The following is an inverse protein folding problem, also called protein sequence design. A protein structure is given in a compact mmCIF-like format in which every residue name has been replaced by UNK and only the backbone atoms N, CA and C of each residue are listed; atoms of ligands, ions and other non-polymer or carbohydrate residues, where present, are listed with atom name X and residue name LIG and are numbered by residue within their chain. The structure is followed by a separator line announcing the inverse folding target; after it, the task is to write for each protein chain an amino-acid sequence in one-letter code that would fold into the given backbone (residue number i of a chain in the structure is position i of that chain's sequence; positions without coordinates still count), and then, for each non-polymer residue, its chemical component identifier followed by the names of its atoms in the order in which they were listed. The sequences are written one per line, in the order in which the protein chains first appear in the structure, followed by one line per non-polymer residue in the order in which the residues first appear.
data_IF_521255972267
#
_entry.id   IF_521255972267
#
_cell.length_a   1.000
_cell.length_b   1.000
_cell.length_c   1.000
_cell.angle_alpha   90.00
_cell.angle_beta   90.00
_cell.angle_gamma   90.00
#
_symmetry.space_group_name_H-M   'P 1'
#
loop_
_entity.id
_entity.type
_entity.pdbx_description
1 polymer ?
#
# COMPACT_ATOMS: atom_id res chain seq x y z
N UNK A 1 7.57 -15.71 -0.08
CA UNK A 1 7.31 -15.05 -0.75
C UNK A 1 5.74 -15.05 -1.31
N UNK A 2 4.52 -14.29 -0.94
CA UNK A 2 3.22 -14.71 -1.29
C UNK A 2 3.16 -13.47 -2.30
N UNK A 3 2.12 -14.05 -3.74
CA UNK A 3 1.62 -12.56 -4.17
C UNK A 3 0.34 -13.05 -4.73
N UNK A 4 -0.38 -11.99 -4.96
CA UNK A 4 -1.79 -12.08 -5.28
C UNK A 4 -2.47 -11.20 -6.11
N UNK A 5 -3.45 -11.33 -6.85
CA UNK A 5 -4.00 -10.49 -7.53
C UNK A 5 -5.48 -9.99 -7.04
N UNK A 6 -5.99 -8.92 -6.52
CA UNK A 6 -6.99 -8.88 -6.06
C UNK A 6 -7.68 -8.14 -7.28
N UNK A 7 -8.73 -9.06 -7.69
CA UNK A 7 -9.74 -8.62 -8.89
C UNK A 7 -10.69 -7.50 -8.07
N UNK A 8 -10.80 -6.16 -8.42
CA UNK A 8 -12.17 -5.40 -8.04
C UNK A 8 -12.99 -5.26 -8.84
N UNK A 9 -14.02 -4.64 -8.57
CA UNK A 9 -15.14 -4.34 -9.78
C UNK A 9 -15.97 -2.91 -8.82
N UNK A 10 -16.13 -1.88 -9.42
CA UNK A 10 -16.19 -0.57 -8.91
C UNK A 10 -16.56 0.52 -10.14
N UNK A 11 -18.37 0.37 -10.17
CA UNK A 11 -18.94 1.34 -10.79
C UNK A 11 -18.89 1.15 -12.35
N UNK A 12 -18.18 -0.90 -12.70
CA UNK A 12 -18.15 -0.92 -13.95
C UNK A 12 -16.97 -1.02 -14.49
N UNK A 13 -16.38 -0.34 -13.85
CA UNK A 13 -14.95 -0.79 -14.17
C UNK A 13 -14.07 -1.48 -13.24
N UNK A 14 -13.44 -2.76 -13.90
CA UNK A 14 -12.90 -4.24 -13.23
C UNK A 14 -11.26 -3.35 -13.85
N UNK A 15 -10.57 -3.31 -12.25
CA UNK A 15 -9.42 -3.75 -12.27
C UNK A 15 -8.45 -4.39 -11.38
N UNK A 16 -7.10 -4.55 -11.33
CA UNK A 16 -6.62 -5.50 -10.31
C UNK A 16 -5.35 -4.99 -9.55
N UNK A 17 -5.62 -4.91 -8.00
CA UNK A 17 -4.52 -4.58 -7.52
C UNK A 17 -3.46 -6.33 -7.35
N UNK A 18 -2.31 -5.79 -6.75
CA UNK A 18 -1.29 -6.69 -6.08
C UNK A 18 -1.04 -6.17 -5.11
N UNK A 19 -1.32 -7.38 -4.21
CA UNK A 19 -1.26 -7.88 -2.76
C UNK A 19 0.09 -8.80 -2.66
N UNK A 20 1.19 -8.27 -2.11
CA UNK A 20 2.15 -8.77 -1.74
C UNK A 20 2.44 -9.11 -0.32
N UNK A 21 2.53 -10.75 0.02
CA UNK A 21 2.88 -10.66 1.34
C UNK A 21 4.50 -11.40 1.62
N UNK A 22 5.36 -10.77 2.57
CA UNK A 22 6.39 -11.60 2.73
C UNK A 22 6.88 -11.46 4.31
N UNK A 23 7.52 -13.12 4.61
CA UNK A 23 8.24 -13.08 5.67
C UNK A 23 9.71 -12.14 5.69
N UNK A 24 9.69 -11.17 6.84
CA UNK A 24 11.09 -10.81 6.89
C UNK A 24 11.70 -11.52 8.52
N UNK A 25 12.41 -12.54 7.87
CA UNK A 25 12.79 -13.52 8.85
C UNK A 25 14.15 -12.82 9.70
N UNK A 26 14.80 -11.60 9.78
CA UNK A 26 15.60 -10.70 10.42
C UNK A 26 14.63 -10.30 11.64
N UNK A 27 13.68 -9.53 11.19
CA UNK A 27 12.97 -8.82 12.08
C UNK A 27 11.35 -9.56 12.89
N UNK A 28 11.34 -10.55 12.23
CA UNK A 28 10.36 -11.57 12.48
C UNK A 28 8.86 -10.44 12.49
N UNK A 29 8.82 -9.93 11.05
CA UNK A 29 7.59 -9.67 10.56
C UNK A 29 7.03 -10.18 9.31
N UNK A 30 5.74 -9.69 9.55
CA UNK A 30 5.31 -10.27 7.86
C UNK A 30 4.84 -9.03 7.51
N UNK A 31 5.15 -8.71 6.39
CA UNK A 31 5.22 -7.65 5.49
C UNK A 31 4.17 -7.65 4.70
N UNK A 32 3.02 -6.83 4.59
CA UNK A 32 2.29 -6.22 3.46
C UNK A 32 2.06 -5.58 2.39
N UNK A 33 2.07 -5.44 1.16
CA UNK A 33 2.52 -4.13 0.31
C UNK A 33 1.11 -4.26 -0.66
N UNK A 34 0.49 -3.45 -0.52
CA UNK A 34 -0.98 -3.41 -1.45
C UNK A 34 -0.77 -2.32 -2.82
N UNK A 35 -0.09 -2.40 -3.89
CA UNK A 35 0.22 -1.94 -5.15
C UNK A 35 -1.39 -1.27 -5.70
N UNK A 36 -1.23 0.25 -6.08
CA UNK A 36 -2.30 0.62 -6.34
C UNK A 36 -2.74 0.40 -8.21
N UNK A 37 -3.24 1.61 -8.87
CA UNK A 37 -3.63 0.74 -10.07
C UNK A 37 -3.02 1.54 -10.88
N UNK A 38 -2.62 3.15 -10.74
CA UNK A 38 -2.11 3.82 -11.15
C UNK A 38 -0.69 3.96 -11.51
N UNK A 39 0.27 4.92 -12.30
CA UNK A 39 1.23 4.77 -12.46
C UNK A 39 1.72 6.23 -12.33
N UNK A 40 2.87 6.83 -10.90
CA UNK A 40 2.79 8.37 -11.07
C UNK A 40 3.09 8.46 -12.20
N UNK A 41 2.69 10.00 -12.71
CA UNK A 41 2.77 10.61 -13.82
C UNK A 41 4.65 11.30 -13.95
N UNK A 42 4.61 11.82 -14.99
CA UNK A 42 6.15 12.28 -15.31
C UNK A 42 6.66 13.57 -14.25
N UNK A 43 5.45 14.58 -13.99
CA UNK A 43 5.36 15.52 -13.34
C UNK A 43 4.57 15.84 -12.17
N UNK A 44 5.03 15.53 -11.07
CA UNK A 44 3.98 15.38 -9.74
C UNK A 44 4.03 16.89 -9.18
N UNK A 45 2.50 17.51 -8.95
CA UNK A 45 2.91 18.62 -8.08
C UNK A 45 3.29 18.51 -6.62
N UNK A 46 4.04 19.97 -6.09
CA UNK A 46 4.67 19.97 -4.92
C UNK A 46 4.01 19.28 -3.85
N UNK A 47 3.17 19.63 -3.58
CA UNK A 47 2.11 19.60 -2.63
C UNK A 47 1.93 17.55 -2.51
N UNK A 48 1.50 17.15 -3.50
CA UNK A 48 1.58 15.87 -3.59
C UNK A 48 2.68 14.82 -3.09
N UNK A 49 3.57 15.54 -3.56
CA UNK A 49 5.24 15.07 -3.09
C UNK A 49 5.53 15.17 -1.80
N UNK A 50 4.75 16.80 -1.42
CA UNK A 50 5.25 16.57 0.39
C UNK A 50 4.18 15.74 0.91
N UNK A 51 2.85 15.45 0.38
CA UNK A 51 2.33 14.20 1.25
C UNK A 51 2.89 12.77 1.16
N UNK A 52 3.33 12.45 0.26
CA UNK A 52 4.10 11.27 -0.09
C UNK A 52 4.95 11.29 0.86
N UNK A 53 6.08 12.30 1.13
CA UNK A 53 6.73 11.94 2.02
C UNK A 53 6.45 11.79 3.52
N UNK A 54 5.62 12.75 3.66
CA UNK A 54 4.69 12.30 4.99
C UNK A 54 4.90 11.58 5.10
N UNK A 55 3.75 10.79 4.46
CA UNK A 55 2.96 9.37 4.59
C UNK A 55 4.32 8.60 4.62
N UNK A 56 5.45 8.70 3.59
CA UNK A 56 6.27 7.48 4.25
C UNK A 56 6.94 7.67 5.04
N UNK A 57 6.52 8.84 6.47
CA UNK A 57 7.01 8.33 7.39
C UNK A 57 6.52 7.97 8.73
N UNK A 58 4.77 7.95 8.32
CA UNK A 58 3.70 7.12 9.22
C UNK A 58 4.24 5.38 9.67
N UNK A 59 4.91 4.85 9.03
CA UNK A 59 5.58 3.84 10.64
C UNK A 59 6.61 4.28 11.28
N UNK A 60 6.96 4.76 11.09
CA UNK A 60 7.66 5.48 12.78
C UNK A 60 6.81 5.40 13.76
N UNK A 61 5.27 5.57 13.21
CA UNK A 61 4.38 5.94 14.39
C UNK A 61 3.53 5.02 14.65
N UNK A 62 3.64 4.09 13.64
CA UNK A 62 3.13 2.53 13.51
C UNK A 62 1.56 2.76 12.71
N UNK A 63 1.73 3.50 12.01
CA UNK A 63 1.30 4.03 10.85
C UNK A 63 0.98 3.04 9.50
N UNK A 64 0.31 3.51 8.20
CA UNK A 64 0.96 2.64 7.25
C UNK A 64 2.08 3.70 6.18
N UNK A 65 2.81 2.91 6.00
CA UNK A 65 3.83 3.54 5.01
C UNK A 65 3.21 3.76 3.57
N UNK A 66 3.67 4.32 2.71
CA UNK A 66 3.47 4.41 0.98
C UNK A 66 5.27 4.47 0.55
N UNK A 67 5.21 4.07 -0.41
CA UNK A 67 6.55 4.38 -1.28
C UNK A 67 5.99 3.77 -2.93
N UNK A 68 7.16 3.69 -3.45
CA UNK A 68 7.21 2.84 -4.93
C UNK A 68 7.79 1.67 -5.02
N UNK A 69 6.87 0.60 -5.69
CA UNK A 69 7.72 -0.64 -5.85
C UNK A 69 8.43 -0.77 -6.75
N UNK A 70 9.96 -1.04 -6.35
CA UNK A 70 11.24 -1.13 -7.35
C UNK A 70 10.79 -2.11 -8.42
N UNK A 71 11.39 -0.72 -9.61
CA UNK A 71 11.01 -1.30 -10.96
C UNK A 71 10.39 -1.16 -11.64
N UNK A 72 9.22 -0.12 -10.77
CA UNK A 72 7.82 0.04 -11.03
C UNK A 72 7.65 1.80 -11.09
N UNK A 73 6.53 2.45 -11.59
CA UNK A 73 6.12 3.56 -10.91
C UNK A 73 4.97 3.63 -10.41
N UNK A 74 4.29 2.58 -9.75
CA UNK A 74 3.29 2.40 -9.24
C UNK A 74 3.19 2.35 -8.04
N UNK A 75 2.39 3.30 -6.63
CA UNK A 75 1.97 3.47 -5.23
C UNK A 75 2.07 2.11 -5.07
N UNK A 76 2.54 2.11 -3.45
CA UNK A 76 2.87 0.92 -2.92
C UNK A 76 2.31 1.51 -1.81
N UNK A 77 1.00 0.94 -0.76
CA UNK A 77 0.61 1.10 0.96
C UNK A 77 1.60 0.01 1.22
N UNK A 78 2.11 -0.02 2.03
CA UNK A 78 2.79 -0.91 3.33
C UNK A 78 2.56 -1.19 4.54
N UNK A 79 2.80 -1.91 5.32
CA UNK A 79 3.01 -2.38 6.42
C UNK A 79 3.70 -3.56 6.94
N UNK A 80 4.49 -3.38 8.34
CA UNK A 80 4.57 -4.44 9.01
C UNK A 80 4.02 -4.54 9.97
N UNK A 81 4.32 -6.44 10.73
CA UNK A 81 3.34 -6.84 11.42
C UNK A 81 4.18 -7.59 12.10
N UNK A 82 4.33 -7.59 13.26
CA UNK A 82 4.67 -8.15 14.30
C UNK A 82 4.52 -9.71 14.54
N UNK A 83 5.38 -10.81 14.42
CA UNK A 83 4.64 -12.28 14.46
C UNK A 83 4.95 -12.43 15.48
N UNK A 84 5.14 -11.94 17.05
CA UNK A 84 5.16 -12.32 18.22
C UNK A 84 3.55 -11.38 18.81
N UNK A 85 2.97 -10.87 18.17
CA UNK A 85 1.53 -10.23 18.34
C UNK A 85 0.14 -10.37 17.50
N UNK A 86 1.03 -11.50 17.05
CA UNK A 86 0.02 -11.35 15.59
C UNK A 86 -1.64 -12.26 16.30
N UNK A 87 -2.86 -11.65 15.88
CA UNK A 87 -3.94 -11.77 16.41
C UNK A 87 -5.09 -12.23 15.24
N UNK A 88 -5.39 -13.51 14.60
CA UNK A 88 -6.70 -13.46 13.31
C UNK A 88 -7.36 -12.19 12.93
N UNK A 89 -8.13 -11.71 14.09
CA UNK A 89 -8.98 -10.61 13.47
C UNK A 89 -8.41 -9.15 13.10
N UNK A 90 -7.40 -8.92 13.42
CA UNK A 90 -6.23 -8.10 12.70
C UNK A 90 -5.99 -8.09 11.35
N UNK A 91 -5.95 -9.45 10.54
CA UNK A 91 -5.41 -9.24 9.14
C UNK A 91 -6.47 -8.55 8.37
N UNK A 92 -7.52 -9.30 8.45
CA UNK A 92 -8.80 -8.43 7.66
C UNK A 92 -8.79 -7.25 8.01
N UNK A 93 -8.85 -6.37 9.19
CA UNK A 93 -8.78 -4.50 9.61
C UNK A 93 -7.53 -4.58 8.82
N UNK A 94 -6.89 -5.06 8.79
CA UNK A 94 -4.86 -4.27 7.49
C UNK A 94 -5.90 -4.61 6.50
N UNK A 95 -6.18 -5.58 5.78
CA UNK A 95 -6.42 -5.79 4.50
C UNK A 95 -7.59 -4.32 3.88
N UNK A 96 -8.19 -4.48 4.85
CA UNK A 96 -9.38 -3.17 4.48
C UNK A 96 -8.82 -1.84 4.73
N UNK A 97 -7.95 -1.63 5.65
CA UNK A 97 -7.28 -0.15 6.17
C UNK A 97 -6.14 0.05 4.38
N UNK A 98 -5.56 -1.22 4.10
CA UNK A 98 -4.74 -0.89 3.20
C UNK A 98 -5.04 -0.65 2.04
N UNK A 99 -6.63 -1.47 1.44
CA UNK A 99 -7.45 -0.90 0.76
C UNK A 99 -7.87 0.65 0.17
N UNK A 100 -8.34 0.69 1.37
CA UNK A 100 -8.81 2.02 1.55
C UNK A 100 -7.70 3.24 1.44
N UNK A 101 -6.59 3.15 1.99
CA UNK A 101 -5.41 3.71 1.71
C UNK A 101 -5.12 3.57 0.09
N UNK A 102 -4.70 2.68 -0.02
CA UNK A 102 -4.59 2.93 -1.80
C UNK A 102 -5.31 3.40 -2.64
N UNK A 103 -6.53 3.15 -2.64
CA UNK A 103 -7.52 3.86 -2.93
C UNK A 103 -7.78 5.16 -2.83
N UNK A 104 -7.29 6.19 -1.75
CA UNK A 104 -7.75 7.09 -1.42
C UNK A 104 -6.10 7.77 -2.19
N UNK A 105 -5.16 6.71 -2.34
CA UNK A 105 -3.53 7.65 -3.06
C UNK A 105 -3.76 8.00 -4.66
N UNK A 106 -5.06 6.53 -5.40
CA UNK A 106 -5.23 6.52 -6.78
C UNK A 106 -5.64 7.70 -7.32
N UNK A 107 -7.08 7.50 -6.32
CA UNK A 107 -7.75 8.96 -6.27
C UNK A 107 -6.85 10.57 -6.37
N UNK A 108 -6.03 10.55 -5.10
CA UNK A 108 -5.17 11.99 -5.31
C UNK A 108 -4.89 12.41 -6.33
N UNK A 109 -3.95 11.14 -6.94
CA UNK A 109 -2.87 10.43 -8.12
C UNK A 109 -3.43 11.32 -9.61
N UNK A 110 -4.84 10.60 -9.72
CA UNK A 110 -5.60 11.40 -10.49
C UNK A 110 -6.14 13.07 -10.68
N UNK A 111 -6.33 13.16 -9.49
CA UNK A 111 -5.94 14.87 -9.37
C UNK A 111 -4.71 15.68 -9.06
N UNK A 112 -3.85 14.96 -9.27
CA UNK A 112 -2.60 15.45 -9.01
C UNK A 112 -1.86 16.12 -9.92
#
# INVERSE_FOLDING_TARGET
MFICELNCTESGNEYSRQLSIYRDEIEQNLCFALSGQNELPTLIAGDFLTLLCEQALQPLNSGLGIGIFPGSRILTVYKKVSLAGYYQGSLNQLLSKLMTSIEEWDNRLITA
#
